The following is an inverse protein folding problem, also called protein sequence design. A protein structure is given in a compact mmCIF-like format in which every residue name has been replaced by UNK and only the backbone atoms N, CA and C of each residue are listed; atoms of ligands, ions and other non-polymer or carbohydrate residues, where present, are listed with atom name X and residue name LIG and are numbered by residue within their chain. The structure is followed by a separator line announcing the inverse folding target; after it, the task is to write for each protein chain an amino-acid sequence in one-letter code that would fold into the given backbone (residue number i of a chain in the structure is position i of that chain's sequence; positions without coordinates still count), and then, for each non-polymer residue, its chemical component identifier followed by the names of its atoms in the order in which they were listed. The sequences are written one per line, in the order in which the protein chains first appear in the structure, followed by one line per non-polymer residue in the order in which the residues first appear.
data_IF_293687314151
#
_entry.id   IF_293687314151
#
_cell.length_a   1.000
_cell.length_b   1.000
_cell.length_c   1.000
_cell.angle_alpha   90.00
_cell.angle_beta   90.00
_cell.angle_gamma   90.00
#
_symmetry.space_group_name_H-M   'P 1'
#
loop_
_entity.id
_entity.type
_entity.pdbx_description
1 polymer ?
#
# COMPACT_ATOMS: atom_id res chain seq x y z
N UNK A 1 -51.47 53.37 50.21
CA UNK A 1 -50.03 54.89 50.09
C UNK A 1 -48.93 53.94 49.34
N UNK A 2 -48.74 54.57 48.56
CA UNK A 2 -48.22 54.06 47.38
C UNK A 2 -46.22 54.19 47.68
N UNK A 3 -45.61 53.40 47.36
CA UNK A 3 -44.27 53.50 47.20
C UNK A 3 -43.79 52.64 45.80
N UNK A 4 -43.61 52.95 44.66
CA UNK A 4 -43.00 53.14 43.64
C UNK A 4 -41.54 52.59 43.58
N UNK A 5 -40.92 51.29 43.35
CA UNK A 5 -39.23 51.17 43.26
C UNK A 5 -38.79 50.82 42.12
N UNK A 6 -38.70 51.40 40.74
CA UNK A 6 -38.28 51.31 40.04
C UNK A 6 -37.25 50.85 39.74
N UNK A 7 -36.72 49.46 39.21
CA UNK A 7 -35.90 48.24 38.71
C UNK A 7 -35.66 49.10 37.26
N UNK A 8 -34.39 49.56 37.23
CA UNK A 8 -32.61 49.39 36.30
C UNK A 8 -32.75 48.65 35.65
N UNK A 9 -33.12 48.09 34.21
CA UNK A 9 -32.84 46.99 33.75
C UNK A 9 -31.26 47.66 32.80
N UNK A 10 -30.90 47.34 33.22
CA UNK A 10 -28.95 47.01 32.53
C UNK A 10 -28.73 46.16 31.00
N UNK A 11 -29.23 46.54 30.26
CA UNK A 11 -29.01 46.11 29.14
C UNK A 11 -27.27 45.60 28.93
N UNK A 12 -27.37 44.35 28.84
CA UNK A 12 -25.82 43.95 28.70
C UNK A 12 -25.40 43.56 27.55
N UNK A 13 -24.88 44.26 26.68
CA UNK A 13 -24.59 44.01 24.83
C UNK A 13 -23.41 43.45 25.19
N UNK A 14 -23.70 42.06 24.88
CA UNK A 14 -22.69 40.94 24.69
C UNK A 14 -22.37 41.22 22.72
N UNK A 15 -20.96 41.60 22.40
CA UNK A 15 -20.33 41.97 21.51
C UNK A 15 -19.48 40.06 21.32
N UNK A 16 -20.64 39.31 20.18
CA UNK A 16 -20.27 38.30 19.64
C UNK A 16 -18.74 38.31 18.44
N UNK A 17 -17.79 38.25 19.24
CA UNK A 17 -16.33 37.95 18.34
C UNK A 17 -16.18 37.01 17.91
N UNK A 18 -17.12 36.98 16.50
CA UNK A 18 -16.09 35.89 15.15
C UNK A 18 -15.19 35.73 14.79
N UNK A 19 -14.49 34.75 15.88
CA UNK A 19 -13.10 34.09 15.47
C UNK A 19 -13.41 33.18 14.33
N UNK A 20 -12.87 33.58 12.96
CA UNK A 20 -12.60 32.37 11.98
C UNK A 20 -10.94 31.71 12.55
N UNK A 21 -11.51 30.80 13.44
CA UNK A 21 -10.63 29.63 13.76
C UNK A 21 -10.64 28.52 12.18
N UNK A 22 -9.61 28.46 11.10
CA UNK A 22 -9.68 27.97 10.05
C UNK A 22 -9.24 26.44 10.61
N UNK A 23 -10.16 25.24 11.14
CA UNK A 23 -9.77 24.16 11.40
C UNK A 23 -9.29 23.34 10.57
N UNK A 24 -7.90 23.32 9.92
CA UNK A 24 -7.57 22.69 8.77
C UNK A 24 -8.02 21.40 9.46
N UNK A 25 -8.91 20.69 8.57
CA UNK A 25 -8.71 19.04 8.47
C UNK A 25 -7.28 18.85 7.98
N UNK A 26 -7.16 17.94 9.37
CA UNK A 26 -5.92 17.23 9.24
C UNK A 26 -6.77 15.54 8.30
N UNK A 27 -6.98 15.54 6.90
CA UNK A 27 -7.26 14.18 6.62
C UNK A 27 -6.44 13.11 7.32
N UNK A 28 -7.11 12.28 8.21
CA UNK A 28 -6.23 11.12 8.71
C UNK A 28 -5.31 10.56 6.98
N UNK A 29 -4.24 10.38 7.11
CA UNK A 29 -3.58 9.33 5.98
C UNK A 29 -3.85 7.95 6.78
N UNK A 30 -5.07 7.95 5.38
CA UNK A 30 -5.71 6.72 5.55
C UNK A 30 -4.44 5.69 5.25
N UNK A 31 -3.84 4.69 6.43
CA UNK A 31 -2.84 3.80 5.94
C UNK A 31 -3.69 2.62 5.45
N UNK A 32 -3.67 2.27 3.66
CA UNK A 32 -4.25 1.32 3.58
C UNK A 32 -3.84 -0.20 3.83
N UNK A 33 -4.89 -0.72 4.84
CA UNK A 33 -5.01 -1.95 5.22
C UNK A 33 -4.91 -2.76 4.63
N UNK A 34 -3.67 -3.54 3.92
CA UNK A 34 -4.28 -4.25 2.92
C UNK A 34 -5.17 -5.51 2.93
N UNK A 35 -6.08 -5.57 1.95
CA UNK A 35 -7.85 -6.62 3.07
C UNK A 35 -7.57 -7.69 2.32
N UNK A 36 -7.90 -8.75 3.04
CA UNK A 36 -7.74 -10.30 2.75
C UNK A 36 -8.16 -10.36 1.26
N UNK A 37 -9.06 -9.98 0.54
CA UNK A 37 -9.39 -10.10 -0.62
C UNK A 37 -8.22 -9.98 -1.27
N UNK A 38 -7.93 -8.88 -1.60
CA UNK A 38 -6.53 -8.87 -2.22
C UNK A 38 -5.48 -9.35 -2.11
N UNK A 39 -5.61 -9.78 -0.89
CA UNK A 39 -4.18 -10.84 -0.79
C UNK A 39 -4.32 -11.89 -1.24
N UNK A 40 -5.67 -12.91 -1.47
CA UNK A 40 -6.45 -13.82 -1.89
C UNK A 40 -6.05 -13.63 -3.50
N UNK A 41 -6.65 -12.34 -4.13
CA UNK A 41 -6.50 -11.94 -5.74
C UNK A 41 -4.78 -12.42 -5.77
N UNK A 42 -3.79 -11.69 -5.32
CA UNK A 42 -2.72 -11.88 -5.43
C UNK A 42 -2.13 -13.11 -5.36
N UNK A 43 -2.44 -13.87 -4.59
CA UNK A 43 -2.11 -15.25 -4.40
C UNK A 43 -2.29 -16.08 -5.19
N UNK A 44 -3.20 -15.78 -5.76
CA UNK A 44 -4.11 -16.75 -6.79
C UNK A 44 -3.62 -15.95 -8.49
N UNK A 45 -3.16 -14.74 -8.72
CA UNK A 45 -3.03 -14.37 -9.34
C UNK A 45 -1.32 -14.70 -9.60
N UNK A 46 -0.62 -14.54 -8.48
CA UNK A 46 0.64 -15.02 -8.65
C UNK A 46 1.14 -16.78 -8.57
N UNK A 47 0.03 -17.38 -8.25
CA UNK A 47 -0.09 -18.98 -8.65
C UNK A 47 0.13 -19.12 -10.03
N UNK A 48 -0.84 -18.36 -10.92
CA UNK A 48 -0.89 -18.30 -12.35
C UNK A 48 -0.02 -18.29 -12.85
N UNK A 49 0.66 -16.95 -12.91
CA UNK A 49 1.80 -16.42 -13.74
C UNK A 49 3.02 -16.37 -13.36
N UNK A 50 3.37 -16.65 -11.69
CA UNK A 50 4.60 -16.45 -11.63
C UNK A 50 5.48 -18.07 -10.85
N UNK A 51 4.68 -18.46 -10.70
CA UNK A 51 5.06 -19.87 -9.56
C UNK A 51 5.60 -20.72 -10.31
N UNK A 52 5.19 -21.15 -11.65
CA UNK A 52 5.88 -22.29 -12.58
C UNK A 52 8.00 -21.65 -12.66
N UNK A 53 8.37 -20.38 -12.11
CA UNK A 53 9.41 -19.85 -12.18
C UNK A 53 9.82 -19.74 -10.49
N UNK A 54 8.96 -19.12 -10.30
CA UNK A 54 9.45 -18.45 -8.72
C UNK A 54 9.24 -19.19 -7.37
N UNK A 55 8.44 -20.40 -7.89
CA UNK A 55 7.93 -21.06 -6.57
C UNK A 55 6.70 -20.87 -6.21
N UNK A 56 6.02 -21.67 -5.82
CA UNK A 56 4.48 -21.61 -5.11
C UNK A 56 4.75 -20.92 -3.81
N UNK A 57 5.92 -20.49 -3.26
CA UNK A 57 6.54 -20.13 -1.80
C UNK A 57 7.08 -19.40 -1.93
N UNK A 58 7.22 -18.69 -3.39
CA UNK A 58 8.44 -17.40 -3.28
C UNK A 58 9.85 -17.92 -3.52
N UNK A 59 10.38 -19.13 -2.91
CA UNK A 59 11.43 -19.44 -2.86
C UNK A 59 12.25 -19.89 -3.71
N UNK A 60 11.87 -19.59 -5.19
CA UNK A 60 12.57 -19.85 -6.22
C UNK A 60 12.35 -21.33 -6.84
N UNK A 61 12.86 -21.45 -8.16
CA UNK A 61 13.42 -22.85 -8.48
C UNK A 61 14.27 -23.07 -9.22
N UNK A 62 14.46 -24.07 -10.15
CA UNK A 62 15.26 -23.64 -10.91
C UNK A 62 15.53 -22.85 -12.28
N UNK A 63 14.02 -22.27 -12.42
CA UNK A 63 14.07 -21.68 -13.75
C UNK A 63 14.13 -19.95 -13.13
N UNK A 64 14.00 -20.11 -12.03
CA UNK A 64 13.87 -18.59 -11.63
C UNK A 64 14.61 -18.29 -10.43
N UNK A 65 14.42 -17.31 -9.69
CA UNK A 65 15.04 -16.87 -8.14
C UNK A 65 14.08 -16.74 -7.03
N UNK A 66 14.36 -17.16 -5.69
CA UNK A 66 13.53 -16.49 -4.50
C UNK A 66 13.11 -14.99 -4.54
N UNK A 67 11.71 -14.78 -4.15
CA UNK A 67 11.67 -13.29 -3.82
C UNK A 67 12.25 -13.05 -2.55
N UNK A 68 12.96 -14.62 -1.82
CA UNK A 68 13.61 -14.28 -0.65
C UNK A 68 14.40 -13.87 -0.45
N UNK A 69 15.20 -13.29 -1.51
CA UNK A 69 16.93 -12.98 -1.58
C UNK A 69 16.70 -11.48 -0.88
N UNK A 70 17.81 -11.10 -0.53
CA UNK A 70 18.20 -9.47 -0.54
C UNK A 70 18.14 -8.36 -1.49
N UNK A 71 18.02 -9.20 -2.92
CA UNK A 71 18.33 -8.69 -3.85
C UNK A 71 16.76 -7.98 -4.19
N UNK A 72 15.15 -8.82 -3.53
CA UNK A 72 14.26 -8.37 -4.03
C UNK A 72 14.24 -7.11 -2.44
N UNK A 73 14.75 -7.02 -1.43
CA UNK A 73 14.63 -5.75 -0.66
C UNK A 73 13.93 -4.77 -1.42
N UNK A 74 12.78 -3.63 -0.73
CA UNK A 74 12.32 -2.57 -1.09
C UNK A 74 13.46 -1.51 -1.77
N UNK A 75 14.42 -1.44 -1.01
CA UNK A 75 15.42 -0.42 -1.20
C UNK A 75 16.28 -0.84 -2.05
N UNK A 76 16.43 -2.27 -2.84
CA UNK A 76 17.38 -2.67 -4.30
C UNK A 76 16.47 -3.01 -5.61
N UNK A 77 15.39 -3.47 -5.09
CA UNK A 77 13.73 -3.97 -5.88
C UNK A 77 12.67 -3.18 -5.43
N UNK A 78 12.60 -2.18 -5.78
CA UNK A 78 11.30 -1.50 -5.35
C UNK A 78 10.35 -2.44 -6.22
N UNK A 79 8.63 -1.83 -5.71
CA UNK A 79 7.64 -2.47 -6.40
C UNK A 79 7.38 -2.30 -7.90
N UNK A 80 7.82 -0.72 -8.36
CA UNK A 80 8.25 -0.50 -9.63
C UNK A 80 8.80 -1.76 -10.56
N UNK A 81 10.08 -2.01 -9.27
CA UNK A 81 10.59 -3.17 -10.31
C UNK A 81 10.01 -4.48 -10.91
N UNK A 82 9.04 -4.87 -10.16
CA UNK A 82 8.59 -6.31 -10.42
C UNK A 82 7.48 -5.93 -11.66
N UNK A 83 7.09 -4.09 -11.56
CA UNK A 83 5.85 -3.78 -13.08
C UNK A 83 6.82 -4.09 -13.54
N UNK A 84 8.09 -3.34 -13.95
CA UNK A 84 8.60 -2.95 -15.26
C UNK A 84 8.87 -4.37 -15.94
N UNK A 85 9.74 -5.68 -14.69
CA UNK A 85 9.95 -6.67 -14.90
C UNK A 85 9.11 -7.59 -15.94
N UNK A 86 7.80 -7.86 -14.88
CA UNK A 86 6.59 -8.86 -15.63
C UNK A 86 5.97 -7.80 -17.16
N UNK A 87 5.92 -6.07 -17.20
CA UNK A 87 5.72 -5.66 -18.40
C UNK A 87 6.74 -5.78 -19.97
N UNK A 88 8.25 -5.77 -19.43
CA UNK A 88 9.03 -5.45 -20.36
C UNK A 88 9.69 -6.78 -20.56
N UNK A 89 9.87 -7.46 -19.55
CA UNK A 89 10.85 -8.55 -19.16
C UNK A 89 12.04 -7.84 -18.27
N UNK A 90 12.96 -8.98 -17.68
CA UNK A 90 14.07 -8.44 -17.32
C UNK A 90 15.34 -9.07 -17.73
N UNK A 91 16.36 -8.59 -18.19
CA UNK A 91 17.53 -8.70 -18.64
C UNK A 91 18.35 -9.54 -17.18
N UNK A 92 18.81 -10.54 -17.56
CA UNK A 92 19.64 -11.55 -16.40
C UNK A 92 20.81 -11.17 -15.76
N UNK A 93 20.73 -10.51 -14.76
CA UNK A 93 21.61 -9.46 -14.22
C UNK A 93 22.36 -10.07 -12.61
N UNK A 94 21.39 -11.01 -11.68
CA UNK A 94 21.98 -11.06 -10.58
C UNK A 94 21.84 -12.85 -10.59
N UNK A 95 21.58 -13.46 -11.33
CA UNK A 95 21.80 -14.73 -11.32
C UNK A 95 21.67 -15.81 -12.76
N UNK A 96 21.96 -16.69 -12.79
CA UNK A 96 21.94 -17.61 -14.07
C UNK A 96 20.93 -17.87 -14.56
N UNK A 97 19.24 -17.83 -14.19
CA UNK A 97 18.51 -18.34 -14.98
C UNK A 97 18.30 -17.72 -16.41
N UNK A 98 19.09 -17.22 -16.82
CA UNK A 98 18.65 -16.23 -18.35
C UNK A 98 17.53 -15.09 -18.04
N UNK A 99 17.45 -14.65 -18.90
CA UNK A 99 15.96 -13.40 -18.85
C UNK A 99 15.02 -13.77 -18.70
N UNK A 100 14.08 -12.98 -17.84
CA UNK A 100 12.68 -13.37 -17.58
C UNK A 100 12.34 -12.29 -18.56
N UNK A 101 11.31 -13.10 -19.83
CA UNK A 101 10.48 -12.72 -20.32
C UNK A 101 9.64 -12.06 -20.12
N UNK A 102 8.90 -10.48 -21.02
CA UNK A 102 7.42 -10.28 -20.22
C UNK A 102 6.68 -10.94 -20.20
N UNK A 103 5.67 -10.91 -18.88
CA UNK A 103 4.32 -12.36 -18.81
C UNK A 103 3.13 -10.84 -19.60
N UNK A 104 2.46 -11.95 -20.17
CA UNK A 104 1.32 -11.58 -21.11
C UNK A 104 0.05 -11.68 -20.24
N UNK A 105 -1.12 -11.40 -20.55
CA UNK A 105 -2.44 -11.45 -20.07
C UNK A 105 -2.79 -10.91 -18.38
N UNK A 106 -1.80 -10.47 -17.72
CA UNK A 106 -2.34 -9.88 -16.55
C UNK A 106 -2.75 -8.34 -16.63
N UNK A 107 -3.81 -8.45 -16.13
CA UNK A 107 -4.22 -6.84 -15.68
C UNK A 107 -3.61 -6.14 -15.16
N UNK A 108 -3.68 -5.10 -15.06
CA UNK A 108 -3.16 -4.63 -14.00
C UNK A 108 -3.50 -4.13 -12.24
N UNK A 109 -4.50 -4.42 -11.97
CA UNK A 109 -4.89 -4.65 -10.51
C UNK A 109 -4.32 -6.09 -10.09
N UNK A 110 -4.71 -7.15 -11.06
CA UNK A 110 -3.76 -8.05 -10.78
C UNK A 110 -2.43 -8.06 -10.53
N UNK A 111 -1.62 -7.64 -11.08
CA UNK A 111 -0.33 -6.90 -10.77
C UNK A 111 0.15 -6.18 -9.83
N UNK A 112 -0.55 -5.26 -9.50
CA UNK A 112 -0.61 -4.75 -7.99
C UNK A 112 -0.93 -6.10 -7.21
N UNK A 113 -1.92 -6.48 -6.93
CA UNK A 113 -2.35 -7.29 -6.03
C UNK A 113 -0.98 -8.64 -5.80
N UNK A 114 -0.12 -8.97 -6.82
CA UNK A 114 0.63 -9.75 -7.10
C UNK A 114 1.97 -9.45 -6.28
N UNK A 115 2.19 -8.18 -6.22
CA UNK A 115 3.02 -7.28 -5.53
C UNK A 115 3.33 -7.37 -4.17
N UNK A 116 1.75 -6.97 -4.15
CA UNK A 116 1.29 -7.03 -2.20
C UNK A 116 1.71 -7.96 -1.93
N UNK A 117 1.04 -9.13 -2.69
CA UNK A 117 0.88 -10.15 -2.27
C UNK A 117 2.28 -10.87 -1.74
N UNK A 118 3.87 -10.59 -2.51
CA UNK A 118 4.95 -11.31 -2.35
C UNK A 118 5.31 -10.27 -1.25
N UNK A 119 5.58 -9.36 -1.18
CA UNK A 119 5.74 -7.92 0.30
C UNK A 119 4.72 -8.44 1.42
N UNK A 120 3.69 -9.04 1.00
CA UNK A 120 2.96 -9.34 2.17
C UNK A 120 3.79 -10.87 2.91
N UNK A 121 4.28 -11.73 2.00
CA UNK A 121 4.94 -13.04 2.37
C UNK A 121 6.33 -12.80 2.58
N UNK A 122 6.85 -11.77 1.88
CA UNK A 122 8.39 -11.29 2.45
C UNK A 122 8.44 -10.88 4.30
N UNK A 123 7.23 -10.00 4.19
CA UNK A 123 7.10 -9.00 5.72
C UNK A 123 6.68 -10.12 6.54
N UNK A 124 5.50 -11.40 6.43
CA UNK A 124 5.43 -12.56 7.61
C UNK A 124 6.38 -13.41 7.94
N UNK A 125 7.29 -13.59 6.77
CA UNK A 125 8.90 -14.33 7.42
C UNK A 125 9.49 -13.28 8.06
N UNK A 126 9.43 -12.60 8.40
CA UNK A 126 10.53 -11.37 8.77
C UNK A 126 11.79 -10.52 7.45
N UNK A 127 11.52 -10.94 6.17
CA UNK A 127 12.41 -10.67 5.23
C UNK A 127 12.43 -9.08 5.15
N UNK A 128 11.91 -8.20 5.26
CA UNK A 128 11.37 -6.95 5.28
C UNK A 128 10.65 -6.46 6.54
N UNK A 129 10.91 -5.42 6.87
CA UNK A 129 10.45 -4.41 8.01
C UNK A 129 8.95 -3.84 7.67
#
# INVERSE_FOLDING_TARGET
MNRLCGGLVATITVLAMAGCGSSGLVTPTTVSVVSAEELTLGADAYRQFCSDCHGEDVRGTDKGPSFLSQVYEPNHHADAAFQLAVQRGSPQHHWNFGDMPPVEGIAPDELEAIVTYVRGVQAELGFID
#
